data_IF_521603247669
#
_entry.id   IF_521603247669
#
_cell.length_a   1.000
_cell.length_b   1.000
_cell.length_c   1.000
_cell.angle_alpha   90.00
_cell.angle_beta   90.00
_cell.angle_gamma   90.00
#
_symmetry.space_group_name_H-M   'P 1'
#
loop_
_entity.id
_entity.type
_entity.pdbx_description
1 polymer ?
#
# COMPACT_ATOMS: atom_id res chain seq x y z
N UNK A 1 35.51 -10.04 -79.80
CA UNK A 1 34.08 -11.54 -79.08
C UNK A 1 34.89 -12.62 -78.29
N UNK A 2 34.64 -12.13 -76.76
CA UNK A 2 34.70 -13.67 -75.73
C UNK A 2 34.12 -13.80 -74.87
N UNK A 3 33.99 -14.29 -74.10
CA UNK A 3 33.19 -15.19 -73.41
C UNK A 3 33.52 -15.21 -71.75
N UNK A 4 32.59 -14.80 -71.16
CA UNK A 4 32.36 -15.20 -69.62
C UNK A 4 33.30 -14.72 -68.37
N UNK A 5 32.79 -13.62 -67.58
CA UNK A 5 33.25 -13.29 -66.28
C UNK A 5 32.26 -13.04 -65.26
N UNK A 6 32.74 -14.38 -64.13
CA UNK A 6 32.92 -14.50 -63.16
C UNK A 6 32.17 -13.04 -61.94
N UNK A 7 31.02 -13.33 -61.06
CA UNK A 7 30.94 -12.27 -60.03
C UNK A 7 29.87 -13.87 -59.38
N UNK A 8 30.48 -14.25 -58.20
CA UNK A 8 30.95 -13.72 -56.85
C UNK A 8 30.40 -12.80 -56.01
N UNK A 9 29.43 -13.25 -54.94
CA UNK A 9 28.81 -13.50 -53.62
C UNK A 9 27.59 -13.66 -53.34
N UNK A 10 27.23 -14.93 -52.99
CA UNK A 10 25.75 -14.95 -51.70
C UNK A 10 26.68 -15.37 -50.40
N UNK A 11 26.64 -14.67 -49.73
CA UNK A 11 27.19 -15.39 -47.89
C UNK A 11 26.82 -16.04 -47.67
N UNK A 12 27.76 -16.91 -46.52
CA UNK A 12 27.40 -18.40 -46.37
C UNK A 12 25.97 -18.32 -45.43
N UNK A 13 25.22 -18.93 -45.37
CA UNK A 13 23.77 -19.39 -44.44
C UNK A 13 23.94 -20.82 -44.49
N UNK A 14 24.78 -21.54 -43.84
CA UNK A 14 25.07 -23.11 -43.77
C UNK A 14 26.21 -23.51 -43.57
N UNK A 15 26.95 -24.51 -42.25
CA UNK A 15 27.00 -25.36 -42.00
C UNK A 15 27.25 -25.76 -40.81
N UNK A 16 26.30 -26.06 -40.41
CA UNK A 16 25.84 -26.56 -39.03
C UNK A 16 25.62 -27.98 -39.22
N UNK A 17 25.21 -28.64 -40.64
CA UNK A 17 24.31 -29.90 -40.94
C UNK A 17 25.89 -30.92 -40.96
N UNK A 18 25.76 -31.43 -39.94
CA UNK A 18 26.69 -32.71 -39.85
C UNK A 18 26.83 -33.74 -38.75
N UNK A 19 25.13 -34.10 -38.19
CA UNK A 19 25.03 -35.03 -37.35
C UNK A 19 23.66 -35.44 -36.88
N UNK A 20 22.91 -36.36 -38.20
CA UNK A 20 22.09 -37.88 -37.77
C UNK A 20 20.58 -37.25 -36.76
N UNK A 21 20.24 -35.99 -36.62
CA UNK A 21 19.12 -35.09 -35.97
C UNK A 21 17.76 -35.47 -36.47
N UNK A 22 17.01 -35.43 -35.86
CA UNK A 22 15.66 -35.16 -36.31
C UNK A 22 15.15 -34.09 -36.78
N UNK A 23 14.15 -33.74 -37.76
CA UNK A 23 13.92 -32.28 -38.37
C UNK A 23 13.37 -31.78 -37.18
N UNK A 24 12.84 -32.25 -35.92
CA UNK A 24 12.57 -31.41 -35.03
C UNK A 24 13.77 -30.72 -33.92
N UNK A 25 14.43 -31.22 -34.11
CA UNK A 25 15.87 -30.89 -33.38
C UNK A 25 16.82 -29.92 -33.76
N UNK A 26 16.39 -29.38 -35.32
CA UNK A 26 16.73 -28.26 -35.84
C UNK A 26 15.93 -27.43 -35.85
N UNK A 27 14.46 -27.33 -35.47
CA UNK A 27 13.87 -26.56 -35.15
C UNK A 27 14.29 -25.86 -34.09
N UNK A 28 14.48 -26.65 -32.76
CA UNK A 28 14.62 -26.60 -31.44
C UNK A 28 15.60 -25.64 -31.23
N UNK A 29 16.04 -24.75 -32.00
CA UNK A 29 17.06 -23.41 -31.37
C UNK A 29 16.81 -23.02 -29.96
N UNK A 30 18.01 -23.71 -29.20
CA UNK A 30 17.60 -22.71 -27.89
C UNK A 30 17.23 -21.63 -27.74
N UNK A 31 15.88 -20.98 -27.14
CA UNK A 31 15.57 -19.72 -26.66
C UNK A 31 17.37 -18.25 -26.46
N UNK A 32 17.97 -19.18 -25.85
CA UNK A 32 19.27 -18.95 -25.52
C UNK A 32 20.02 -18.39 -26.48
N UNK A 33 20.23 -19.56 -27.08
CA UNK A 33 21.14 -19.45 -28.38
C UNK A 33 20.94 -18.46 -29.43
N UNK A 34 19.67 -17.84 -29.47
CA UNK A 34 19.34 -16.65 -30.13
C UNK A 34 19.89 -15.52 -29.27
N UNK A 35 20.07 -15.34 -28.28
CA UNK A 35 20.30 -14.47 -27.28
C UNK A 35 21.89 -15.00 -27.08
N UNK A 36 22.76 -14.56 -28.36
CA UNK A 36 23.82 -14.51 -27.91
C UNK A 36 24.40 -12.81 -27.23
N UNK A 37 24.94 -12.59 -26.56
CA UNK A 37 26.05 -11.06 -26.33
C UNK A 37 25.81 -10.65 -28.16
N UNK A 38 25.61 -9.53 -28.93
CA UNK A 38 25.21 -9.03 -29.90
C UNK A 38 27.15 -8.55 -29.41
N UNK A 39 28.09 -8.17 -29.81
CA UNK A 39 29.70 -8.17 -29.55
C UNK A 39 29.81 -6.53 -29.99
N UNK A 40 28.45 -5.77 -30.29
CA UNK A 40 28.67 -3.87 -29.50
C UNK A 40 27.62 -4.45 -28.27
N UNK A 41 28.81 -5.14 -27.29
CA UNK A 41 28.01 -4.87 -25.99
C UNK A 41 27.86 -3.77 -24.88
N UNK A 42 27.65 -2.79 -25.45
CA UNK A 42 27.25 -1.19 -25.32
C UNK A 42 25.97 -0.93 -24.83
N UNK A 43 25.69 -0.87 -26.27
CA UNK A 43 24.03 -1.35 -26.10
C UNK A 43 23.16 -2.14 -25.54
N UNK A 44 23.46 -2.52 -24.95
CA UNK A 44 22.44 -3.37 -24.15
C UNK A 44 22.34 -2.96 -22.32
N UNK A 45 23.56 -2.67 -21.91
CA UNK A 45 23.33 -1.70 -20.99
C UNK A 45 23.00 -0.38 -20.79
N UNK A 46 23.63 0.49 -21.88
CA UNK A 46 22.67 1.51 -21.92
C UNK A 46 21.11 1.46 -22.19
N UNK A 47 20.63 0.43 -22.98
CA UNK A 47 19.13 0.35 -22.90
C UNK A 47 18.70 -0.03 -21.56
N UNK A 48 19.00 -1.24 -20.64
CA UNK A 48 19.15 -1.37 -19.19
C UNK A 48 19.27 0.07 -18.42
N UNK A 49 19.62 0.63 -18.40
CA UNK A 49 20.33 1.90 -17.63
C UNK A 49 18.78 2.87 -17.77
N UNK A 50 18.72 3.21 -19.12
CA UNK A 50 17.62 4.31 -19.65
C UNK A 50 16.40 3.14 -18.88
N UNK A 51 16.17 2.06 -19.21
CA UNK A 51 14.85 1.34 -18.48
C UNK A 51 14.92 1.47 -17.08
N UNK A 52 15.89 1.47 -16.45
CA UNK A 52 15.60 1.77 -14.94
C UNK A 52 15.51 3.40 -14.53
N UNK A 53 15.89 3.99 -15.78
CA UNK A 53 15.85 5.32 -15.43
C UNK A 53 14.05 5.74 -15.71
N UNK A 54 13.52 5.01 -16.53
CA UNK A 54 12.43 5.45 -17.16
C UNK A 54 11.64 4.77 -16.11
N UNK A 55 11.63 3.35 -15.52
CA UNK A 55 10.47 2.88 -14.86
C UNK A 55 11.05 3.76 -13.28
N UNK A 56 11.69 4.40 -13.04
CA UNK A 56 11.81 5.04 -11.76
C UNK A 56 11.19 6.56 -11.91
N UNK A 57 11.17 7.09 -13.45
CA UNK A 57 10.43 8.28 -13.95
C UNK A 57 9.06 7.77 -14.10
N UNK A 58 8.48 6.93 -14.18
CA UNK A 58 7.40 5.68 -14.56
C UNK A 58 6.46 6.36 -13.21
N UNK A 59 7.32 5.63 -12.08
CA UNK A 59 6.65 6.14 -10.55
C UNK A 59 6.57 6.96 -9.50
N UNK A 60 7.49 8.04 -10.28
CA UNK A 60 6.97 9.13 -10.09
C UNK A 60 5.80 9.97 -11.01
N UNK A 61 6.09 9.95 -12.08
CA UNK A 61 4.51 10.63 -12.95
C UNK A 61 3.36 9.54 -12.37
N UNK A 62 3.16 8.20 -11.87
CA UNK A 62 2.08 7.34 -11.51
C UNK A 62 0.95 8.49 -10.96
N UNK A 63 2.03 9.10 -9.91
CA UNK A 63 0.94 10.40 -8.54
C UNK A 63 0.86 11.39 -9.78
N UNK A 64 -0.45 11.47 -9.93
CA UNK A 64 -1.08 13.02 -10.55
C UNK A 64 -0.57 14.05 -9.24
N UNK A 65 0.63 15.14 -9.79
CA UNK A 65 0.45 16.19 -8.88
C UNK A 65 -0.87 17.20 -8.94
N UNK A 66 -2.28 16.19 -9.06
CA UNK A 66 -2.69 17.39 -9.03
C UNK A 66 -3.22 17.55 -8.07
N UNK A 67 -3.68 18.20 -7.23
CA UNK A 67 -4.55 18.35 -6.02
C UNK A 67 -5.80 17.69 -5.71
N UNK A 68 -6.08 16.44 -5.93
CA UNK A 68 -7.93 16.07 -5.71
C UNK A 68 -7.86 16.08 -4.19
N UNK A 69 -9.19 16.46 -3.98
CA UNK A 69 -9.80 16.37 -2.59
C UNK A 69 -9.99 14.87 -2.17
N UNK A 70 -9.45 14.63 -1.57
CA UNK A 70 -8.96 12.80 -1.12
C UNK A 70 -9.39 12.57 0.44
N UNK A 71 -10.31 11.52 0.54
CA UNK A 71 -10.53 10.87 1.73
C UNK A 71 -9.60 10.40 2.58
N UNK A 72 -8.88 11.31 3.61
CA UNK A 72 -7.76 11.26 4.40
C UNK A 72 -8.32 10.19 5.29
N UNK A 73 -9.73 10.20 5.96
CA UNK A 73 -9.69 9.51 7.00
C UNK A 73 -10.37 8.38 6.29
N UNK A 74 -9.61 7.31 6.11
CA UNK A 74 -10.05 5.61 5.07
C UNK A 74 -10.58 4.85 6.83
N UNK A 75 -11.29 3.55 6.26
CA UNK A 75 -11.01 2.64 6.54
C UNK A 75 -11.28 1.28 5.69
N UNK A 76 -10.21 0.90 5.36
CA UNK A 76 -9.94 -0.09 4.27
C UNK A 76 -9.93 -1.98 5.22
N UNK A 77 -11.06 -2.16 4.44
CA UNK A 77 -10.93 -4.13 4.34
C UNK A 77 -10.29 -4.64 4.36
N UNK A 78 -9.53 -5.23 4.00
CA UNK A 78 -8.86 -6.33 3.03
C UNK A 78 -9.51 -7.66 3.33
N UNK A 79 -10.23 -8.17 2.18
CA UNK A 79 -10.37 -9.42 1.75
C UNK A 79 -9.26 -10.05 1.28
N UNK A 80 -8.90 -11.74 1.93
CA UNK A 80 -7.76 -12.20 1.37
C UNK A 80 -8.54 -13.84 1.15
N UNK A 81 -8.48 -14.10 -0.09
CA UNK A 81 -8.42 -15.79 -0.95
C UNK A 81 -7.63 -16.49 -0.23
N UNK A 82 -8.28 -17.29 0.81
CA UNK A 82 -7.98 -18.48 1.47
C UNK A 82 -8.59 -20.20 1.17
N UNK A 83 -9.03 -19.88 -0.19
CA UNK A 83 -9.31 -20.97 -1.19
C UNK A 83 -8.25 -21.89 -1.26
N UNK A 84 -8.62 -23.31 -1.58
CA UNK A 84 -7.53 -24.60 -2.32
C UNK A 84 -6.60 -23.74 -3.52
N UNK A 85 -7.23 -22.88 -4.34
CA UNK A 85 -6.27 -22.04 -5.06
C UNK A 85 -5.00 -21.34 -4.84
N UNK A 86 -5.44 -21.00 -3.87
CA UNK A 86 -4.25 -20.05 -2.86
C UNK A 86 -2.84 -21.08 -2.61
N UNK A 87 -3.26 -22.75 -2.89
CA UNK A 87 -2.34 -23.21 -2.10
C UNK A 87 -1.15 -23.69 -3.45
N UNK A 88 -1.30 -22.96 -4.26
CA UNK A 88 -0.30 -23.31 -6.08
C UNK A 88 0.82 -22.50 -5.86
N UNK A 89 1.76 -23.03 -6.57
CA UNK A 89 3.20 -22.65 -6.16
C UNK A 89 3.46 -21.86 -7.45
N UNK A 90 2.79 -20.91 -7.82
CA UNK A 90 2.98 -20.00 -9.09
C UNK A 90 3.80 -18.56 -8.45
N UNK A 91 3.19 -18.09 -7.40
CA UNK A 91 4.24 -17.32 -6.70
C UNK A 91 5.10 -18.40 -5.49
N UNK A 92 5.81 -18.01 -4.93
CA UNK A 92 7.03 -18.97 -4.18
C UNK A 92 7.28 -18.26 -2.76
N UNK A 93 6.79 -19.08 -1.83
CA UNK A 93 6.57 -20.74 -2.05
C UNK A 93 5.26 -21.45 -2.01
N UNK A 94 3.93 -20.61 -1.95
CA UNK A 94 2.91 -20.74 -2.17
C UNK A 94 1.87 -19.68 -2.46
N UNK A 95 1.14 -18.86 -3.52
CA UNK A 95 0.23 -17.82 -3.41
C UNK A 95 -0.19 -17.05 -1.97
N UNK A 96 -0.40 -18.59 -1.34
CA UNK A 96 -0.98 -17.26 0.54
C UNK A 96 0.16 -17.16 1.06
N UNK A 97 1.37 -17.77 1.22
CA UNK A 97 2.46 -17.59 1.93
C UNK A 97 2.99 -15.80 1.14
N UNK A 98 3.12 -15.93 0.00
CA UNK A 98 3.62 -14.65 -0.57
C UNK A 98 2.38 -13.46 0.07
N UNK A 99 1.23 -13.67 -0.33
CA UNK A 99 0.13 -12.57 0.09
C UNK A 99 0.31 -11.98 1.18
N UNK A 100 0.18 -13.17 2.22
CA UNK A 100 0.46 -12.77 3.64
C UNK A 100 2.19 -12.16 4.11
N UNK A 101 2.77 -12.13 3.82
CA UNK A 101 4.22 -11.43 3.69
C UNK A 101 4.10 -10.19 2.90
N UNK A 102 3.90 -9.74 1.58
CA UNK A 102 3.34 -8.42 1.29
C UNK A 102 2.27 -8.00 1.69
N UNK A 103 1.26 -8.75 2.57
CA UNK A 103 0.09 -7.63 3.55
C UNK A 103 1.13 -7.31 4.87
N UNK A 104 2.21 -7.98 5.45
CA UNK A 104 2.72 -7.21 6.49
C UNK A 104 3.35 -6.31 5.96
N UNK A 105 3.84 -6.02 5.02
CA UNK A 105 4.74 -5.04 4.95
C UNK A 105 3.73 -3.69 4.17
N UNK A 106 2.55 -3.92 3.91
CA UNK A 106 1.44 -3.47 3.31
C UNK A 106 0.81 -2.34 4.47
N UNK A 107 0.95 -3.58 5.84
CA UNK A 107 0.04 -2.81 6.99
C UNK A 107 1.39 -1.83 7.47
N UNK A 108 2.35 -2.26 7.88
CA UNK A 108 3.45 -1.04 8.56
C UNK A 108 3.37 0.16 7.80
N UNK A 109 3.74 0.22 6.11
CA UNK A 109 3.38 1.04 5.38
C UNK A 109 2.23 1.87 5.36
N UNK A 110 1.27 1.37 5.26
CA UNK A 110 -0.44 1.71 5.19
C UNK A 110 -0.60 2.66 6.25
N UNK A 111 -0.38 2.37 7.93
CA UNK A 111 0.23 3.31 9.17
C UNK A 111 0.75 4.38 8.96
N UNK A 112 2.20 3.96 8.43
CA UNK A 112 3.03 5.14 8.49
C UNK A 112 2.61 6.67 7.45
N UNK A 113 1.98 6.09 6.58
CA UNK A 113 1.23 7.08 5.58
C UNK A 113 0.02 7.78 5.64
N UNK A 114 -0.34 7.02 6.47
CA UNK A 114 -1.89 6.97 6.88
C UNK A 114 -2.53 6.77 8.35
N UNK A 115 -1.70 7.51 9.65
CA UNK A 115 -1.90 6.91 10.86
C UNK A 115 -3.39 7.14 11.36
N UNK A 116 -4.46 8.10 11.07
CA UNK A 116 -5.89 8.15 11.14
C UNK A 116 -6.38 7.14 10.26
N UNK A 117 -6.15 5.94 10.07
CA UNK A 117 -7.12 5.29 8.98
C UNK A 117 -7.32 4.20 10.02
N UNK A 118 -8.06 3.09 9.59
CA UNK A 118 -8.16 1.63 10.69
C UNK A 118 -8.51 0.80 9.70
N UNK A 119 -7.99 -0.19 9.65
CA UNK A 119 -7.83 -1.38 8.87
C UNK A 119 -8.74 -2.78 9.23
N UNK A 120 -9.18 -3.18 8.56
CA UNK A 120 -9.51 -5.13 9.44
C UNK A 120 -9.20 -6.19 7.91
N UNK A 121 -9.29 -7.21 8.74
CA UNK A 121 -8.84 -8.45 8.09
C UNK A 121 -9.98 -9.86 7.73
N UNK A 122 -10.35 -9.83 6.65
CA UNK A 122 -11.42 -10.91 6.26
C UNK A 122 -10.43 -12.32 5.42
N UNK A 123 -10.98 -13.46 5.82
CA UNK A 123 -10.27 -14.21 5.00
C UNK A 123 -11.57 -15.30 4.44
N UNK A 124 -11.76 -15.55 3.06
CA UNK A 124 -12.21 -16.16 2.54
C UNK A 124 -12.25 -17.53 2.85
N UNK A 125 -12.86 -18.92 3.08
CA UNK A 125 -12.32 -20.32 3.38
C UNK A 125 -13.34 -21.15 3.78
N UNK A 126 -13.32 -22.48 2.89
CA UNK A 126 -14.56 -22.94 3.07
C UNK A 126 -15.74 -22.54 2.95
N UNK A 127 -15.83 -21.98 1.75
CA UNK A 127 -17.00 -20.92 1.22
C UNK A 127 -17.67 -20.10 2.35
N UNK A 128 -16.85 -19.60 3.35
CA UNK A 128 -17.51 -18.72 4.10
C UNK A 128 -16.29 -17.44 4.79
N UNK A 129 -17.07 -16.88 4.82
CA UNK A 129 -16.16 -15.11 5.12
C UNK A 129 -15.35 -15.28 6.87
N UNK A 130 -14.68 -15.73 7.35
CA UNK A 130 -13.70 -15.46 8.66
C UNK A 130 -12.86 -13.70 9.07
N UNK A 131 -13.76 -13.24 9.95
CA UNK A 131 -13.22 -12.04 10.25
C UNK A 131 -11.71 -12.35 11.00
N UNK A 132 -10.43 -12.32 10.66
CA UNK A 132 -9.19 -12.29 10.97
C UNK A 132 -8.43 -11.40 12.25
N UNK A 133 -8.84 -10.27 11.53
CA UNK A 133 -8.69 -9.07 12.28
C UNK A 133 -9.83 -7.93 12.47
N UNK A 134 -10.08 -8.08 13.79
CA UNK A 134 -11.61 -6.72 13.59
C UNK A 134 -10.65 -4.98 13.08
N UNK A 135 -11.52 -4.40 12.88
CA UNK A 135 -11.33 -3.17 12.65
C UNK A 135 -10.25 -2.26 13.64
N UNK A 136 -8.98 -2.28 13.19
CA UNK A 136 -8.67 -1.45 14.42
C UNK A 136 -7.24 -0.30 13.68
N UNK A 137 -6.84 0.80 14.41
CA UNK A 137 -5.83 1.35 14.15
C UNK A 137 -4.48 0.97 14.57
N UNK A 138 -4.41 -0.21 15.19
CA UNK A 138 -3.20 -0.49 15.61
C UNK A 138 -2.41 -1.65 14.38
N UNK A 139 -1.70 -0.95 13.90
CA UNK A 139 -0.68 -1.83 13.66
C UNK A 139 0.01 -3.16 13.32
N UNK A 140 0.35 -3.05 14.93
CA UNK A 140 1.02 -4.85 15.63
C UNK A 140 -0.20 -5.81 15.63
N UNK A 141 -1.29 -5.21 16.03
CA UNK A 141 -2.50 -5.87 16.09
C UNK A 141 -2.94 -6.60 14.87
N UNK A 142 -2.70 -6.01 13.59
CA UNK A 142 -2.46 -6.43 12.60
C UNK A 142 -1.65 -7.54 12.22
N UNK A 143 -0.42 -7.09 12.03
CA UNK A 143 0.99 -7.97 12.16
C UNK A 143 0.61 -9.21 12.64
N UNK A 144 0.59 -8.93 13.94
CA UNK A 144 0.55 -10.17 14.89
C UNK A 144 -0.60 -11.75 14.03
N UNK A 145 -1.67 -11.12 13.88
CA UNK A 145 -3.08 -11.63 13.48
C UNK A 145 -2.57 -12.21 11.93
N UNK A 146 -1.26 -11.51 11.09
CA UNK A 146 -0.92 -12.08 9.84
C UNK A 146 -0.17 -13.17 10.40
N UNK A 147 0.97 -13.37 11.58
CA UNK A 147 1.75 -13.55 11.90
C UNK A 147 1.20 -15.45 12.11
N UNK A 148 0.37 -15.31 13.07
CA UNK A 148 -0.47 -16.33 13.54
C UNK A 148 -1.43 -17.21 12.39
N UNK A 149 -1.61 -16.45 12.04
CA UNK A 149 -2.29 -17.12 9.94
C UNK A 149 -0.80 -17.91 9.27
N UNK A 150 -0.05 -17.25 9.03
CA UNK A 150 1.05 -17.62 8.61
C UNK A 150 2.07 -18.93 9.66
N UNK A 151 1.96 -18.92 11.19
CA UNK A 151 2.03 -19.41 11.96
C UNK A 151 1.79 -21.57 11.57
N UNK A 152 2.84 -22.24 11.07
CA UNK A 152 3.07 -23.05 10.28
C UNK A 152 2.10 -24.36 11.15
N UNK A 153 2.31 -24.28 12.40
CA UNK A 153 1.98 -25.24 13.22
C UNK A 153 1.08 -26.74 13.64
N UNK A 154 0.10 -26.02 13.41
CA UNK A 154 -1.61 -26.90 13.24
C UNK A 154 -2.58 -26.42 12.59
N UNK A 155 -2.58 -27.01 11.20
CA UNK A 155 -4.27 -27.00 10.12
C UNK A 155 -5.15 -26.29 10.66
N UNK A 156 -5.14 -24.61 11.22
CA UNK A 156 -6.56 -23.98 11.22
C UNK A 156 -6.23 -23.39 10.27
N UNK A 157 -5.67 -22.79 9.37
CA UNK A 157 -5.30 -21.91 8.53
C UNK A 157 -4.90 -22.33 7.10
N UNK A 158 -4.52 -23.23 6.88
CA UNK A 158 -4.40 -24.30 5.48
C UNK A 158 -5.78 -23.59 4.30
N UNK A 159 -5.19 -23.17 3.07
CA UNK A 159 -6.02 -22.32 2.61
C UNK A 159 -6.80 -23.81 1.67
N UNK A 160 -7.97 -23.72 1.98
CA UNK A 160 -8.73 -24.98 1.60
C UNK A 160 -10.59 -24.70 1.27
N UNK A 161 -11.07 -24.95 0.62
CA UNK A 161 -12.30 -25.48 0.15
C UNK A 161 -12.24 -23.92 -1.12
N UNK A 162 -13.40 -23.37 -0.80
CA UNK A 162 -13.87 -22.37 -2.15
C UNK A 162 -13.98 -21.23 -1.83
N UNK A 163 -13.72 -19.78 -2.09
CA UNK A 163 -13.80 -18.26 -1.47
C UNK A 163 -15.19 -17.89 -1.90
N UNK A 164 -16.11 -17.49 -1.03
CA UNK A 164 -17.14 -16.50 -1.01
C UNK A 164 -17.35 -15.60 -0.95
N UNK A 165 -17.04 -14.34 -2.30
CA UNK A 165 -17.23 -12.84 -2.60
C UNK A 165 -18.49 -12.44 -1.49
N UNK A 166 -19.30 -13.20 -1.65
CA UNK A 166 -20.90 -12.48 -1.35
C UNK A 166 -20.62 -12.16 0.13
N UNK A 167 -20.56 -13.53 1.25
CA UNK A 167 -20.39 -13.11 2.55
C UNK A 167 -19.24 -12.52 3.02
N UNK A 168 -17.86 -12.00 2.41
CA UNK A 168 -17.10 -11.51 2.97
C UNK A 168 -17.41 -10.14 2.46
N UNK A 169 -18.12 -9.78 1.57
CA UNK A 169 -18.72 -8.44 1.10
C UNK A 169 -19.87 -7.35 2.31
N UNK A 170 -20.81 -8.76 2.39
CA UNK A 170 -21.75 -8.27 3.52
C UNK A 170 -21.35 -8.20 4.91
N UNK A 171 -20.08 -9.19 5.10
CA UNK A 171 -19.13 -9.22 6.23
C UNK A 171 -18.53 -7.65 6.39
N UNK A 172 -18.13 -7.39 5.36
CA UNK A 172 -16.86 -5.81 5.36
C UNK A 172 -17.66 -4.99 5.48
N UNK A 173 -19.32 -5.40 4.79
CA UNK A 173 -20.55 -3.90 4.74
C UNK A 173 -20.54 -3.40 5.91
N UNK A 174 -20.91 -4.87 6.79
CA UNK A 174 -21.12 -4.28 8.25
C UNK A 174 -20.52 -3.92 9.23
N UNK A 175 -18.77 -4.31 9.12
CA UNK A 175 -17.77 -3.81 9.18
C UNK A 175 -17.46 -2.18 9.29
N UNK A 176 -18.00 -1.80 7.88
CA UNK A 176 -17.76 -0.61 7.00
C UNK A 176 -19.02 0.60 8.07
N UNK A 177 -20.10 -0.20 8.47
CA UNK A 177 -21.06 0.79 9.39
C UNK A 177 -21.35 0.89 10.29
N UNK A 178 -20.96 -0.77 11.32
CA UNK A 178 -21.22 -0.19 13.04
C UNK A 178 -19.66 0.35 13.66
N UNK A 179 -18.74 0.57 12.85
CA UNK A 179 -17.25 1.68 13.52
C UNK A 179 -17.53 3.05 13.50
N UNK A 180 -18.43 3.22 13.26
CA UNK A 180 -18.77 4.75 12.96
C UNK A 180 -20.47 4.72 14.05
N UNK A 181 -19.89 4.68 14.72
CA UNK A 181 -20.50 5.32 16.40
C UNK A 181 -21.50 7.12 15.73
N UNK A 182 -22.87 6.91 15.97
CA UNK A 182 -23.45 7.70 15.55
C UNK A 182 -23.81 8.13 13.77
N UNK A 183 -25.13 8.53 13.86
CA UNK A 183 -25.13 8.73 12.30
C UNK A 183 -24.33 9.81 11.63
N UNK A 184 -24.14 10.43 12.00
CA UNK A 184 -23.63 11.77 11.79
C UNK A 184 -22.04 11.49 11.03
N UNK A 185 -21.46 10.59 11.48
CA UNK A 185 -19.74 10.32 11.20
C UNK A 185 -19.99 9.39 10.08
N UNK A 186 -21.10 8.60 10.08
CA UNK A 186 -20.58 7.61 9.09
C UNK A 186 -20.33 8.32 6.77
N UNK A 187 -21.14 9.04 7.05
CA UNK A 187 -20.30 9.82 5.78
C UNK A 187 -19.30 10.48 5.50
N UNK A 188 -18.92 10.58 6.71
CA UNK A 188 -17.41 11.22 6.63
C UNK A 188 -16.35 10.56 6.31
N UNK A 189 -16.15 9.15 6.24
CA UNK A 189 -15.40 8.39 6.13
C UNK A 189 -15.15 7.83 4.95
N UNK A 190 -13.87 7.37 4.38
CA UNK A 190 -13.47 6.69 3.35
C UNK A 190 -14.10 5.35 3.37
N UNK A 191 -14.96 4.79 2.87
CA UNK A 191 -15.35 3.34 3.18
C UNK A 191 -14.56 2.49 1.94
N UNK A 192 -13.59 1.37 2.27
CA UNK A 192 -12.74 0.76 1.39
C UNK A 192 -12.64 -0.85 1.32
N UNK A 193 -12.43 -1.32 0.29
CA UNK A 193 -12.67 -2.76 0.29
C UNK A 193 -11.64 -3.42 -0.63
N UNK A 194 -10.40 -3.82 -0.22
CA UNK A 194 -9.34 -4.76 -1.33
C UNK A 194 -9.57 -5.80 -1.07
N UNK A 195 -9.73 -6.15 -2.10
CA UNK A 195 -9.73 -8.28 -2.35
C UNK A 195 -8.89 -8.31 -3.11
N UNK A 196 -8.33 -9.40 -2.62
CA UNK A 196 -6.95 -10.07 -2.98
C UNK A 196 -7.43 -11.16 -3.45
N UNK A 197 -7.98 -11.70 -4.72
CA UNK A 197 -8.56 -12.51 -5.31
C UNK A 197 -7.78 -13.63 -6.01
N UNK A 198 -7.49 -15.26 -5.77
CA UNK A 198 -6.57 -15.86 -6.01
C UNK A 198 -7.08 -16.90 -7.29
N UNK A 199 -8.67 -16.87 -6.91
CA UNK A 199 -9.39 -18.28 -7.55
C UNK A 199 -10.00 -17.25 -8.74
N UNK A 200 -10.09 -18.26 -9.39
CA UNK A 200 -11.11 -17.72 -10.65
C UNK A 200 -12.58 -18.05 -10.86
N UNK A 201 -13.49 -18.50 -9.69
CA UNK A 201 -14.50 -18.77 -9.52
C UNK A 201 -14.53 -18.37 -7.87
N UNK A 202 -15.74 -17.97 -7.65
CA UNK A 202 -16.91 -18.24 -6.51
C UNK A 202 -17.49 -19.01 -5.87
N UNK A 203 -17.94 -19.27 -4.81
CA UNK A 203 -19.23 -20.16 -4.03
C UNK A 203 -20.24 -19.14 -3.06
N UNK A 204 -20.91 -18.74 -4.14
CA UNK A 204 -22.04 -17.20 -3.01
C UNK A 204 -23.00 -18.09 -2.91
N UNK A 205 -23.95 -17.71 -1.80
CA UNK A 205 -25.51 -18.60 -1.80
C UNK A 205 -26.22 -18.02 -2.25
N UNK A 206 -26.23 -16.87 -2.82
CA UNK A 206 -27.25 -15.47 -3.28
C UNK A 206 -26.44 -15.17 -4.57
N UNK A 207 -27.31 -14.23 -4.90
CA UNK A 207 -27.32 -13.19 -6.01
C UNK A 207 -26.43 -11.69 -5.74
N UNK A 208 -25.21 -12.34 -6.03
CA UNK A 208 -24.02 -11.00 -5.52
C UNK A 208 -24.19 -9.46 -6.08
N UNK A 209 -25.31 -9.62 -7.76
CA UNK A 209 -25.44 -7.94 -7.62
C UNK A 209 -26.23 -7.42 -7.26
N UNK A 210 -26.81 -8.03 -5.96
CA UNK A 210 -27.89 -7.27 -5.21
C UNK A 210 -27.16 -7.10 -3.99
N UNK A 211 -25.56 -7.61 -3.64
CA UNK A 211 -24.80 -7.28 -2.33
C UNK A 211 -23.81 -5.98 -3.22
N UNK A 212 -23.74 -6.00 -4.68
CA UNK A 212 -22.84 -4.79 -5.64
C UNK A 212 -24.01 -3.93 -5.35
N UNK A 213 -25.44 -3.89 -5.97
CA UNK A 213 -26.41 -3.07 -5.79
C UNK A 213 -25.90 -2.30 -4.04
N UNK A 214 -26.14 -3.16 -3.22
CA UNK A 214 -26.16 -2.37 -1.73
C UNK A 214 -24.73 -1.70 -1.23
N UNK A 215 -23.57 -2.14 -1.76
CA UNK A 215 -22.46 -1.65 -1.43
C UNK A 215 -22.47 0.07 -2.41
N UNK A 216 -23.21 -0.24 -3.41
CA UNK A 216 -23.38 1.31 -4.05
C UNK A 216 -24.22 1.95 -3.08
N UNK A 217 -25.12 1.30 -2.78
CA UNK A 217 -26.43 2.63 -1.80
C UNK A 217 -25.77 3.24 -0.78
N UNK A 218 -24.75 2.09 -0.19
CA UNK A 218 -23.71 3.01 0.73
C UNK A 218 -22.54 3.18 1.04
N UNK A 219 -22.38 4.04 -0.05
CA UNK A 219 -21.01 4.66 -0.87
C UNK A 219 -19.61 3.57 -0.50
N UNK A 220 -19.68 2.55 -0.66
CA UNK A 220 -18.58 1.64 -0.16
C UNK A 220 -17.50 1.42 -1.45
N UNK A 221 -16.25 1.65 -2.01
CA UNK A 221 -15.15 1.91 -2.62
C UNK A 221 -15.07 0.62 -2.89
N UNK A 222 -14.53 -0.21 -3.97
CA UNK A 222 -13.82 -1.67 -3.96
C UNK A 222 -12.48 -1.55 -4.97
N UNK A 223 -11.97 -1.93 -4.86
CA UNK A 223 -10.30 -2.80 -5.52
C UNK A 223 -10.24 -3.83 -5.35
N UNK A 224 -9.98 -4.67 -6.45
CA UNK A 224 -9.26 -5.81 -6.70
C UNK A 224 -8.33 -6.28 -7.06
N UNK A 225 -6.98 -6.89 -6.53
CA UNK A 225 -6.26 -7.48 -7.21
C UNK A 225 -6.05 -8.94 -7.86
N UNK A 226 -6.63 -9.47 -8.95
CA UNK A 226 -6.89 -10.60 -9.15
C UNK A 226 -5.13 -11.25 -9.23
N UNK A 227 -4.76 -12.92 -8.96
CA UNK A 227 -3.78 -13.07 -9.04
C UNK A 227 -3.26 -13.97 -10.48
N UNK A 228 -4.37 -14.28 -10.95
CA UNK A 228 -3.91 -14.70 -12.30
C UNK A 228 -4.95 -14.75 -13.47
N UNK A 229 -6.23 -14.28 -13.15
CA UNK A 229 -6.79 -13.50 -14.46
C UNK A 229 -8.09 -13.33 -13.98
N UNK A 230 -8.44 -11.92 -14.62
CA UNK A 230 -9.58 -10.81 -14.45
C UNK A 230 -10.82 -11.99 -14.23
N UNK A 231 -12.00 -12.01 -13.35
CA UNK A 231 -13.50 -11.93 -13.23
C UNK A 231 -13.96 -11.21 -13.41
N UNK A 232 -14.66 -11.48 -14.43
CA UNK A 232 -15.92 -10.89 -15.27
C UNK A 232 -17.37 -9.78 -14.09
N UNK A 233 -16.83 -10.84 -12.61
CA UNK A 233 -17.51 -10.60 -11.74
C UNK A 233 -17.17 -9.40 -10.87
N UNK A 234 -15.76 -9.76 -10.44
CA UNK A 234 -15.19 -8.91 -9.84
C UNK A 234 -15.04 -7.48 -10.54
N UNK A 235 -15.11 -7.40 -12.29
CA UNK A 235 -15.09 -6.51 -13.21
C UNK A 235 -15.75 -5.51 -12.96
N UNK A 236 -17.11 -6.27 -12.89
CA UNK A 236 -18.18 -5.37 -12.52
C UNK A 236 -18.43 -5.21 -11.16
N UNK A 237 -18.12 -5.57 -10.03
CA UNK A 237 -17.92 -4.85 -8.50
C UNK A 237 -17.13 -3.88 -8.92
N UNK A 238 -16.04 -3.62 -9.41
CA UNK A 238 -15.23 -2.57 -9.11
C UNK A 238 -15.55 -1.54 -10.26
N UNK A 239 -16.01 -1.80 -11.26
CA UNK A 239 -16.85 -0.64 -12.06
C UNK A 239 -17.95 0.01 -11.30
N UNK A 240 -18.78 -0.99 -10.95
CA UNK A 240 -20.28 -0.11 -10.34
C UNK A 240 -19.90 0.43 -8.84
N UNK A 241 -18.98 0.00 -8.31
CA UNK A 241 -18.83 1.02 -6.85
C UNK A 241 -17.98 1.88 -6.95
N UNK A 242 -17.24 2.24 -8.26
CA UNK A 242 -16.30 3.85 -8.63
C UNK A 242 -16.82 4.43 -9.41
N UNK A 243 -18.24 4.00 -10.10
CA UNK A 243 -18.94 4.84 -10.89
C UNK A 243 -17.86 5.20 -11.77
N UNK A 244 -17.33 4.11 -12.48
CA UNK A 244 -17.28 3.73 -13.77
C UNK A 244 -18.31 3.24 -15.00
N UNK A 245 -17.74 3.59 -16.08
CA UNK A 245 -18.41 3.09 -17.39
C UNK A 245 -18.47 1.67 -17.69
N UNK A 246 -19.61 1.03 -17.36
CA UNK A 246 -19.45 -0.59 -17.63
C UNK A 246 -18.77 -0.52 -18.89
N UNK A 247 -18.02 -1.83 -18.42
CA UNK A 247 -17.05 -2.37 -19.26
C UNK A 247 -15.54 -1.87 -19.64
N UNK A 248 -15.24 -0.65 -18.95
CA UNK A 248 -14.33 0.33 -18.79
C UNK A 248 -13.26 -0.83 -18.09
N UNK A 249 -11.98 -0.81 -18.76
CA UNK A 249 -10.86 -1.66 -17.73
C UNK A 249 -10.76 -0.55 -16.70
N UNK A 250 -10.94 -1.10 -15.62
CA UNK A 250 -10.42 -0.02 -14.17
C UNK A 250 -9.44 0.35 -13.96
N UNK A 251 -9.06 1.15 -13.26
CA UNK A 251 -7.71 1.15 -13.05
C UNK A 251 -7.78 0.21 -11.59
N UNK A 252 -8.99 0.58 -10.67
CA UNK A 252 -8.77 -0.49 -9.44
C UNK A 252 -8.93 -2.00 -9.79
N UNK A 253 -8.84 -2.33 -10.95
CA UNK A 253 -8.86 -3.31 -11.18
C UNK A 253 -7.33 -3.80 -11.53
N UNK A 254 -6.67 -4.57 -10.99
CA UNK A 254 -5.10 -5.10 -11.20
C UNK A 254 -5.06 -6.52 -11.46
N UNK A 255 -4.12 -6.81 -12.17
CA UNK A 255 -3.79 -8.55 -12.52
C UNK A 255 -2.67 -8.43 -12.05
N UNK A 256 -1.99 -9.35 -11.54
CA UNK A 256 -0.40 -9.69 -11.10
C UNK A 256 0.36 -10.48 -12.21
N UNK A 257 1.44 -9.68 -12.62
CA UNK A 257 2.02 -10.42 -13.71
C UNK A 257 3.30 -10.82 -13.09
N UNK A 258 3.87 -10.68 -11.79
CA UNK A 258 5.07 -10.96 -11.09
C UNK A 258 5.00 -10.60 -10.17
N UNK A 259 6.02 -11.28 -8.97
CA UNK A 259 5.73 -10.79 -7.42
C UNK A 259 6.07 -9.23 -7.49
N UNK A 260 6.94 -8.78 -8.56
CA UNK A 260 7.18 -7.21 -8.26
C UNK A 260 6.00 -6.08 -8.37
N UNK A 261 5.25 -6.89 -9.53
CA UNK A 261 3.94 -6.11 -9.86
C UNK A 261 2.78 -6.40 -8.64
N UNK A 262 2.59 -7.40 -8.50
CA UNK A 262 1.45 -8.00 -6.68
C UNK A 262 2.57 -6.94 -5.88
N UNK A 263 3.65 -6.73 -5.76
CA UNK A 263 3.95 -5.43 -4.41
C UNK A 263 3.62 -4.26 -4.91
N UNK A 264 3.63 -3.89 -6.20
CA UNK A 264 3.22 -2.39 -6.65
C UNK A 264 1.81 -2.09 -7.12
N UNK A 265 1.26 -3.27 -7.20
CA UNK A 265 -0.49 -2.83 -7.10
C UNK A 265 -1.03 -3.04 -5.49
N UNK A 266 -0.14 -3.79 -4.85
CA UNK A 266 -0.55 -3.55 -3.26
C UNK A 266 -0.15 -1.92 -2.71
N UNK A 267 0.76 -1.87 -3.07
CA UNK A 267 1.25 -0.19 -2.27
C UNK A 267 0.78 0.88 -3.08
N UNK A 268 0.13 0.87 -4.15
CA UNK A 268 -1.27 1.69 -4.55
C UNK A 268 -2.24 2.16 -4.14
N UNK A 269 -2.40 0.79 -3.57
CA UNK A 269 -3.59 0.73 -2.46
C UNK A 269 -3.24 1.57 -1.51
N UNK A 270 -1.82 2.10 -0.95
CA UNK A 270 -1.82 2.87 0.38
C UNK A 270 -2.04 4.44 -0.05
N UNK A 271 -1.96 4.74 -0.99
CA UNK A 271 -2.58 5.86 -1.43
C UNK A 271 -3.81 6.42 -1.46
N UNK A 272 -4.62 7.63 -1.02
CA UNK A 272 -5.72 7.91 -0.44
C UNK A 272 -6.45 8.28 -2.31
N UNK A 273 -7.60 6.95 -2.22
CA UNK A 273 -8.50 7.52 -3.20
C UNK A 273 -8.78 8.56 -3.53
N UNK A 274 -8.53 9.10 -4.86
CA UNK A 274 -9.59 10.43 -5.35
C UNK A 274 -10.36 10.20 -5.11
N UNK A 275 -11.70 11.61 -4.70
CA UNK A 275 -13.33 11.36 -4.80
C UNK A 275 -13.64 11.55 -6.54
N UNK A 276 -14.39 10.80 -6.97
CA UNK A 276 -14.71 10.84 -8.53
C UNK A 276 -15.64 12.44 -8.59
N UNK A 277 -15.64 12.58 -9.98
CA UNK A 277 -16.10 14.02 -10.39
C UNK A 277 -17.40 13.85 -10.20
N UNK A 278 -17.83 12.94 -10.40
CA UNK A 278 -19.51 13.07 -9.80
C UNK A 278 -19.56 13.37 -8.19
N UNK A 279 -18.96 12.77 -7.49
CA UNK A 279 -18.72 13.31 -6.24
C UNK A 279 -18.66 14.72 -5.58
N UNK A 280 -17.41 15.14 -6.50
CA UNK A 280 -16.96 16.75 -6.40
C UNK A 280 -18.67 17.58 -6.81
N UNK A 281 -19.08 17.05 -7.88
CA UNK A 281 -19.98 17.70 -8.40
C UNK A 281 -21.38 17.47 -7.63
N UNK A 282 -21.67 16.71 -6.75
CA UNK A 282 -22.55 16.75 -5.87
C UNK A 282 -22.47 17.33 -4.74
N UNK A 283 -21.39 17.13 -4.02
CA UNK A 283 -20.32 17.97 -3.08
C UNK A 283 -20.53 19.68 -3.57
N UNK A 284 -20.83 20.20 -4.90
CA UNK A 284 -20.16 21.54 -4.92
C UNK A 284 -21.88 22.05 -5.30
N UNK A 285 -22.93 20.98 -5.61
CA UNK A 285 -24.20 21.37 -6.18
C UNK A 285 -25.27 21.40 -4.59
N UNK A 286 -24.70 20.33 -3.69
CA UNK A 286 -25.24 20.87 -2.07
C UNK A 286 -24.79 21.78 -1.39
N UNK A 287 -25.04 22.74 -1.18
CA UNK A 287 -24.59 23.87 -0.45
C UNK A 287 -24.08 23.59 0.90
N UNK A 288 -24.24 22.12 1.00
CA UNK A 288 -23.33 21.71 2.83
C UNK A 288 -22.41 21.38 2.71
N UNK A 289 -21.50 22.58 2.57
CA UNK A 289 -19.98 22.53 2.73
C UNK A 289 -19.43 20.91 3.37
N UNK A 290 -17.72 20.67 3.22
CA UNK A 290 -17.28 19.49 3.68
C UNK A 290 -17.86 19.27 4.94
N UNK A 291 -18.12 18.62 5.38
CA UNK A 291 -18.93 18.70 7.03
C UNK A 291 -17.73 18.57 7.75
N UNK A 292 -17.30 19.05 8.97
CA UNK A 292 -16.15 19.01 9.75
C UNK A 292 -16.45 17.62 10.40
N UNK A 293 -15.27 17.42 10.76
CA UNK A 293 -15.40 16.22 12.05
C UNK A 293 -15.00 17.06 13.67
N UNK A 294 -15.63 16.34 14.53
CA UNK A 294 -15.07 17.08 15.91
C UNK A 294 -13.83 15.74 16.24
N UNK A 295 -12.98 16.57 16.65
CA UNK A 295 -11.10 15.67 17.04
C UNK A 295 -10.92 15.86 18.21
N UNK A 296 -10.35 15.17 19.01
CA UNK A 296 -9.63 15.50 20.55
C UNK A 296 -8.08 15.16 20.23
N UNK A 297 -8.07 16.05 20.29
CA UNK A 297 -6.17 16.54 21.09
C UNK A 297 -5.77 16.08 22.53
N UNK A 298 -5.60 15.18 22.65
CA UNK A 298 -5.26 14.65 23.79
C UNK A 298 -4.04 15.33 24.66
N UNK A 299 -4.33 15.80 25.78
CA UNK A 299 -2.71 15.75 26.97
C UNK A 299 -1.88 14.79 27.16
N UNK A 300 -0.70 14.40 26.85
CA UNK A 300 0.20 13.17 27.46
C UNK A 300 0.31 13.62 28.98
N UNK A 301 -0.48 12.29 29.78
CA UNK A 301 -0.17 12.18 30.98
C UNK A 301 0.97 11.35 31.76
N UNK A 302 1.80 11.26 32.32
CA UNK A 302 2.56 10.20 32.42
C UNK A 302 2.40 10.24 34.23
N UNK A 303 2.26 9.40 34.70
CA UNK A 303 2.13 8.84 35.84
C UNK A 303 3.54 8.98 36.74
N UNK A 304 3.09 10.59 37.70
CA UNK A 304 4.75 10.66 38.55
C UNK A 304 4.69 9.35 39.79
N UNK A 305 5.38 8.67 39.34
CA UNK A 305 5.68 7.78 41.08
C UNK A 305 6.11 8.39 41.74
N UNK A 306 5.67 9.12 43.06
CA UNK A 306 6.36 9.41 44.23
C UNK A 306 6.10 7.75 45.09
N UNK A 307 6.84 7.53 45.25
CA UNK A 307 6.58 6.68 46.49
C UNK A 307 7.85 7.15 47.71
N UNK A 308 6.65 7.44 48.53
CA UNK A 308 7.97 8.36 50.02
C UNK A 308 7.02 7.42 51.06
N UNK A 309 7.83 6.27 51.19
CA UNK A 309 7.86 5.59 52.63
C UNK A 309 8.28 6.30 53.66
N UNK A 310 7.52 7.25 54.84
CA UNK A 310 7.96 7.60 55.58
C UNK A 310 7.62 9.27 55.82
N UNK A 311 6.14 9.41 56.52
CA UNK A 311 6.12 10.40 57.48
C UNK A 311 4.79 11.27 56.92
N UNK A 312 4.42 11.72 55.68
CA UNK A 312 3.73 12.65 55.24
C UNK A 312 3.72 12.48 53.85
N UNK A 313 2.83 11.76 52.83
CA UNK A 313 2.53 12.11 51.20
C UNK A 313 1.29 11.13 50.74
N UNK A 314 0.41 10.73 50.96
CA UNK A 314 -0.76 9.93 50.00
C UNK A 314 -1.03 10.24 48.82
N UNK A 315 -0.42 10.00 48.15
CA UNK A 315 -1.24 9.67 46.81
C UNK A 315 -1.44 8.59 46.71
N UNK A 316 -2.84 8.28 46.75
CA UNK A 316 -3.23 6.84 45.91
C UNK A 316 -3.85 6.83 44.41
N UNK A 317 -3.17 6.81 43.75
CA UNK A 317 -3.40 5.70 42.25
C UNK A 317 -3.85 4.93 42.42
N UNK A 318 -5.23 4.72 41.90
CA UNK A 318 -6.33 3.20 41.33
C UNK A 318 -5.20 3.49 40.08
N UNK A 319 -5.50 1.99 40.11
CA UNK A 319 -5.25 1.50 38.45
C UNK A 319 -6.43 1.56 37.78
N UNK A 320 -6.70 2.76 37.39
CA UNK A 320 -7.79 3.13 36.51
C UNK A 320 -7.51 2.30 35.34
N UNK A 321 -8.64 0.96 34.87
CA UNK A 321 -8.56 0.49 33.94
C UNK A 321 -8.36 0.98 32.64
N UNK A 322 -7.69 0.49 31.87
CA UNK A 322 -7.03 0.94 30.22
C UNK A 322 -8.06 0.15 29.54
N UNK A 323 -9.20 0.98 29.66
CA UNK A 323 -10.44 0.29 28.92
C UNK A 323 -10.13 0.03 27.15
N UNK A 324 -9.08 0.00 27.07
CA UNK A 324 -8.00 -0.73 25.80
C UNK A 324 -8.89 -1.84 24.79
N UNK A 325 -9.43 -2.61 25.41
CA UNK A 325 -10.11 -3.39 24.69
C UNK A 325 -11.00 -4.32 24.89
N UNK A 326 -12.18 -3.73 24.94
CA UNK A 326 -14.17 -4.59 25.12
C UNK A 326 -13.35 -5.82 23.83
N UNK A 327 -13.00 -7.05 24.00
CA UNK A 327 -12.94 -8.12 22.82
C UNK A 327 -14.07 -8.96 23.56
N UNK A 328 -15.62 -8.55 22.56
CA UNK A 328 -16.39 -9.30 22.73
C UNK A 328 -16.39 -10.72 22.17
N UNK A 329 -15.03 -11.24 22.16
CA UNK A 329 -14.95 -12.38 21.75
C UNK A 329 -14.20 -13.73 22.76
N UNK A 330 -14.42 -13.08 24.21
CA UNK A 330 -14.02 -14.07 25.62
C UNK A 330 -15.44 -15.06 25.35
N UNK A 331 -16.43 -15.28 25.23
CA UNK A 331 -17.22 -15.94 25.40
C UNK A 331 -17.11 -17.47 24.90
N UNK A 332 -15.86 -17.59 24.00
CA UNK A 332 -15.81 -18.80 23.60
C UNK A 332 -14.63 -19.27 23.69
N UNK A 333 -13.76 -18.60 25.03
CA UNK A 333 -12.89 -18.60 25.63
C UNK A 333 -13.23 -19.09 27.18
N UNK A 334 -13.38 -20.56 27.51
CA UNK A 334 -13.58 -20.93 28.60
C UNK A 334 -12.77 -20.39 29.99
N UNK A 335 -11.46 -19.38 29.41
CA UNK A 335 -10.68 -19.18 30.10
C UNK A 335 -11.26 -17.96 31.20
N UNK A 336 -11.31 -18.14 32.39
CA UNK A 336 -11.60 -17.40 33.21
C UNK A 336 -10.53 -16.45 33.16
N UNK A 337 -10.91 -15.05 33.24
CA UNK A 337 -10.02 -14.04 33.54
C UNK A 337 -10.12 -13.67 34.83
N UNK A 338 -9.09 -14.40 36.04
CA UNK A 338 -9.41 -14.09 37.36
C UNK A 338 -8.92 -13.06 37.73
N UNK A 339 -9.58 -11.68 37.99
CA UNK A 339 -9.67 -10.61 38.75
C UNK A 339 -8.97 -10.97 40.15
N UNK A 340 -8.05 -11.30 40.58
CA UNK A 340 -7.73 -11.56 42.28
C UNK A 340 -7.35 -9.64 42.62
N UNK A 341 -8.66 -9.74 43.42
CA UNK A 341 -9.03 -8.95 44.27
C UNK A 341 -8.16 -9.47 45.75
N UNK A 342 -7.54 -8.47 46.54
CA UNK A 342 -6.69 -8.74 48.04
C UNK A 342 -5.68 -10.42 47.93
N UNK A 343 -4.87 -9.72 47.15
CA UNK A 343 -2.96 -10.43 47.85
C UNK A 343 -2.28 -9.34 47.95
N UNK A 344 -1.46 -8.42 49.02
CA UNK A 344 -0.78 -7.39 49.18
C UNK A 344 0.62 -7.97 48.27
N UNK A 345 1.32 -7.28 47.61
CA UNK A 345 2.49 -7.45 46.88
C UNK A 345 3.99 -8.14 47.20
N UNK A 346 4.34 -9.00 46.75
CA UNK A 346 5.72 -9.50 46.62
C UNK A 346 5.81 -10.43 45.54
N UNK A 347 6.89 -10.51 43.73
CA UNK A 347 6.96 -11.20 43.15
C UNK A 347 5.80 -11.87 42.27
N UNK A 348 5.12 -10.96 41.45
CA UNK A 348 5.05 -11.26 40.00
C UNK A 348 4.65 -9.78 39.53
N UNK A 349 5.98 -8.95 39.78
CA UNK A 349 6.02 -7.38 38.99
C UNK A 349 7.74 -7.58 37.81
N UNK A 350 7.32 -7.70 36.58
CA UNK A 350 8.18 -7.40 35.99
C UNK A 350 7.53 -7.10 34.65
N UNK A 351 8.00 -6.22 33.88
CA UNK A 351 7.54 -5.51 32.49
C UNK A 351 6.36 -5.21 32.54
N UNK A 352 5.60 -3.85 33.08
CA UNK A 352 5.11 -2.70 32.34
C UNK A 352 5.22 -1.24 33.47
N UNK A 353 5.95 -0.91 33.51
CA UNK A 353 6.61 -0.02 34.12
C UNK A 353 6.41 1.45 33.16
N UNK A 354 6.19 2.43 33.64
CA UNK A 354 5.63 4.30 32.98
C UNK A 354 4.62 3.43 31.77
N UNK A 355 4.02 3.67 32.30
CA UNK A 355 3.11 3.53 30.62
C UNK A 355 2.47 4.89 30.62
N UNK A 356 3.18 5.34 29.85
CA UNK A 356 2.87 6.90 28.70
C UNK A 356 1.46 7.09 28.75
N UNK A 357 0.66 7.79 29.64
CA UNK A 357 -1.00 7.48 28.91
C UNK A 357 -1.57 8.79 28.09
N UNK A 358 -3.02 8.78 26.99
CA UNK A 358 -3.27 10.10 26.75
C UNK A 358 -4.37 10.46 27.86
N UNK A 359 -4.97 11.62 27.80
CA UNK A 359 -5.67 11.73 28.75
C UNK A 359 -6.96 12.44 27.58
N UNK A 360 -8.35 12.10 26.94
CA UNK A 360 -8.98 12.69 26.13
C UNK A 360 -9.58 13.92 26.56
N UNK A 361 -9.44 14.92 25.97
CA UNK A 361 -9.77 16.75 26.24
C UNK A 361 -11.55 16.61 26.77
N UNK A 362 -12.18 15.33 26.53
CA UNK A 362 -13.41 16.01 26.84
C UNK A 362 -13.82 15.20 27.71
N UNK A 363 -13.70 13.85 28.07
CA UNK A 363 -14.16 12.93 28.87
C UNK A 363 -13.19 12.91 30.00
N UNK A 364 -12.14 13.19 30.06
CA UNK A 364 -11.05 13.36 30.58
C UNK A 364 -10.58 11.19 30.91
N UNK A 365 -11.24 10.55 30.07
CA UNK A 365 -10.68 9.13 29.93
C UNK A 365 -9.13 9.37 29.47
N UNK A 366 -8.36 8.11 30.27
CA UNK A 366 -7.19 7.87 29.81
C UNK A 366 -7.10 6.75 28.91
N UNK A 367 -6.58 7.02 28.06
CA UNK A 367 -6.03 5.69 26.53
C UNK A 367 -4.59 5.85 26.41
N UNK A 368 -4.00 4.37 26.29
CA UNK A 368 -2.59 4.11 26.40
C UNK A 368 -1.64 4.69 24.86
N UNK A 369 -2.55 4.36 23.44
CA UNK A 369 -2.38 4.61 22.51
C UNK A 369 -3.24 5.60 21.88
N UNK A 370 -2.50 6.03 20.29
CA UNK A 370 -3.30 7.00 19.89
C UNK A 370 -2.75 6.48 18.24
N UNK A 371 -3.49 6.94 17.02
CA UNK A 371 -5.12 7.82 17.22
C UNK A 371 -5.89 6.28 17.42
N UNK A 372 -7.05 6.72 18.32
CA UNK A 372 -7.77 5.60 18.68
C UNK A 372 -9.28 6.74 18.96
N UNK A 373 -10.43 5.75 18.78
CA UNK A 373 -11.65 6.87 19.54
C UNK A 373 -11.60 6.50 21.04
N UNK A 374 -11.88 7.60 21.69
CA UNK A 374 -12.24 7.28 23.13
C UNK A 374 -13.56 6.20 23.29
N UNK A 375 -12.79 5.29 23.94
CA UNK A 375 -14.34 4.22 24.67
C UNK A 375 -15.02 4.91 25.08
N UNK A 376 -15.13 6.21 25.81
CA UNK A 376 -16.14 6.62 27.12
C UNK A 376 -17.31 7.95 26.30
N UNK A 377 -16.35 8.82 25.15
CA UNK A 377 -17.40 9.59 24.75
C UNK A 377 -17.26 9.76 23.08
N UNK A 378 -16.69 8.44 22.65
CA UNK A 378 -17.02 8.36 21.24
C UNK A 378 -15.92 9.54 20.27
N UNK A 379 -15.33 10.27 21.28
CA UNK A 379 -14.24 11.05 19.87
C UNK A 379 -13.05 10.87 19.63
N UNK A 380 -12.67 11.15 18.28
CA UNK A 380 -11.52 10.59 17.88
C UNK A 380 -10.47 11.67 18.40
N UNK A 381 -9.55 10.73 18.86
CA UNK A 381 -8.33 10.70 19.62
C UNK A 381 -7.12 11.01 18.54
N UNK A 382 -6.28 12.28 18.37
CA UNK A 382 -5.29 12.24 17.61
C UNK A 382 -4.20 13.12 17.78
N UNK A 383 -2.92 13.08 17.13
CA UNK A 383 -2.21 14.14 17.29
C UNK A 383 -1.96 14.88 16.42
N UNK A 384 -1.33 15.94 16.38
CA UNK A 384 -0.98 16.86 15.05
C UNK A 384 -0.12 16.32 14.08
N UNK A 385 1.13 15.40 15.01
CA UNK A 385 1.97 14.89 14.10
C UNK A 385 1.35 13.43 13.20
N UNK A 386 0.11 13.08 13.76
CA UNK A 386 -0.65 12.22 12.58
C UNK A 386 -1.07 12.73 11.84
N UNK A 387 -2.03 14.05 11.95
CA UNK A 387 -2.03 14.47 10.61
C UNK A 387 -1.08 15.09 9.39
N UNK A 388 -0.04 15.29 10.30
CA UNK A 388 1.16 16.00 9.72
C UNK A 388 1.34 15.07 8.89
N UNK A 389 1.73 13.73 9.25
CA UNK A 389 2.16 12.29 8.08
C UNK A 389 1.11 12.68 6.54
N UNK A 390 0.08 12.46 7.01
CA UNK A 390 -0.58 12.24 6.34
C UNK A 390 -1.07 13.96 4.73
N UNK A 391 -0.38 15.19 5.25
CA UNK A 391 -0.37 15.94 4.55
C UNK A 391 -0.08 15.61 2.64
N UNK A 392 1.16 15.09 2.63
CA UNK A 392 1.64 14.71 1.32
C UNK A 392 0.76 14.08 0.54
N UNK A 393 -0.21 13.82 0.59
CA UNK A 393 -1.37 12.81 0.27
C UNK A 393 -2.33 14.39 -0.53
N UNK A 394 -2.18 15.48 0.13
CA UNK A 394 -3.49 16.95 -0.45
C UNK A 394 -2.43 17.79 -1.10
N UNK A 395 -1.02 18.04 -0.84
CA UNK A 395 -0.56 18.87 -0.99
C UNK A 395 1.05 18.04 -1.96
N UNK A 396 0.52 17.34 -3.41
CA UNK A 396 1.78 16.38 -3.77
C UNK A 396 3.43 17.55 -4.28
N UNK A 397 4.18 17.02 -3.77
CA UNK A 397 5.36 17.76 -4.61
C UNK A 397 5.44 17.57 -6.01
N UNK A 398 5.29 18.72 -7.00
CA UNK A 398 5.53 18.55 -8.02
C UNK A 398 6.70 18.01 -8.86
N UNK A 399 6.50 17.18 -9.91
CA UNK A 399 7.84 16.33 -10.21
C UNK A 399 8.65 17.57 -10.90
N UNK A 400 9.92 17.11 -10.38
CA UNK A 400 11.15 18.28 -10.98
C UNK A 400 11.53 17.85 -12.27
N UNK A 401 11.38 18.95 -13.25
CA UNK A 401 11.88 19.34 -14.39
C UNK A 401 13.41 18.48 -15.05
N UNK A 402 13.60 17.36 -15.86
CA UNK A 402 14.62 17.20 -16.26
C UNK A 402 15.17 18.40 -17.18
N UNK A 403 16.75 18.88 -17.06
CA UNK A 403 17.00 19.72 -17.74
C UNK A 403 18.25 18.80 -18.91
N UNK A 404 17.36 19.88 -20.06
CA UNK A 404 18.22 18.99 -21.68
C UNK A 404 20.04 19.17 -21.35
N UNK A 405 20.31 18.22 -21.97
CA UNK A 405 21.82 18.32 -22.41
C UNK A 405 22.26 19.94 -22.70
N UNK A 406 22.82 20.58 -22.37
CA UNK A 406 23.76 22.18 -22.65
C UNK A 406 25.12 22.08 -22.38
N UNK A 407 26.09 23.31 -23.35
CA UNK A 407 27.22 23.08 -23.01
C UNK A 407 27.79 23.73 -21.61
N UNK A 408 26.53 24.43 -21.01
CA UNK A 408 26.89 25.51 -19.79
C UNK A 408 26.03 24.99 -19.41
N UNK A 409 25.97 25.18 -17.96
CA UNK A 409 25.03 24.71 -16.60
C UNK A 409 25.16 25.66 -15.48
N UNK A 410 23.99 26.22 -14.82
CA UNK A 410 24.29 26.84 -13.70
C UNK A 410 24.93 26.50 -12.50
N UNK A 411 24.25 24.79 -12.25
CA UNK A 411 24.88 23.84 -11.10
C UNK A 411 25.67 23.25 -11.47
N UNK A 412 26.98 23.07 -10.84
CA UNK A 412 27.67 21.87 -10.74
C UNK A 412 27.88 20.82 -9.40
N UNK A 413 27.12 20.77 -8.53
CA UNK A 413 27.17 19.94 -7.49
C UNK A 413 25.54 19.57 -7.39
N UNK A 414 24.67 18.49 -6.80
CA UNK A 414 23.49 18.40 -6.39
C UNK A 414 23.57 19.52 -5.36
N UNK A 415 22.29 20.04 -5.32
CA UNK A 415 21.80 20.71 -4.07
C UNK A 415 21.40 19.80 -2.65
N UNK A 416 21.42 18.69 -3.01
CA UNK A 416 20.49 17.41 -1.92
C UNK A 416 21.89 16.44 -1.56
N UNK A 417 22.82 15.75 -1.82
CA UNK A 417 23.71 15.38 -1.62
C UNK A 417 25.31 15.94 -2.02
N UNK A 418 25.19 17.01 -2.75
CA UNK A 418 26.42 17.45 -3.33
C UNK A 418 27.18 16.60 -4.44
N UNK A 419 26.77 15.57 -5.17
CA UNK A 419 27.15 15.18 -6.24
C UNK A 419 27.72 15.76 -6.90
N UNK A 420 29.10 15.75 -7.33
CA UNK A 420 29.33 16.52 -8.65
C UNK A 420 28.66 15.91 -10.03
N UNK A 421 28.00 16.88 -10.53
CA UNK A 421 27.44 16.65 -12.12
C UNK A 421 28.41 16.49 -12.99
N UNK A 422 28.19 15.49 -14.40
CA UNK A 422 28.75 15.48 -15.91
C UNK A 422 29.21 16.73 -15.89
N UNK A 423 30.23 17.23 -16.41
CA UNK A 423 30.38 18.43 -17.79
C UNK A 423 29.57 18.56 -18.51
N UNK A 424 29.63 19.78 -19.03
CA UNK A 424 28.48 20.13 -20.47
C UNK A 424 29.24 19.40 -21.57
N UNK A 425 28.63 18.50 -22.70
CA UNK A 425 29.13 18.19 -23.61
C UNK A 425 28.51 19.39 -24.91
N UNK A 426 29.55 19.62 -26.14
CA UNK A 426 29.24 20.48 -27.07
C UNK A 426 28.34 19.75 -28.04
N UNK A 427 27.36 20.46 -28.95
CA UNK A 427 26.70 19.90 -29.66
C UNK A 427 27.82 19.65 -30.72
N UNK A 428 28.61 17.95 -31.14
CA UNK A 428 29.33 17.57 -31.96
C UNK A 428 30.44 17.07 -31.63
N UNK A 429 30.64 16.90 -30.33
CA UNK A 429 31.95 15.83 -30.20
C UNK A 429 31.00 14.49 -29.72
N UNK A 430 31.79 13.43 -30.02
CA UNK A 430 31.03 11.93 -30.70
C UNK A 430 29.77 11.39 -30.05
N UNK A 431 29.21 11.30 -30.19
CA UNK A 431 27.78 10.55 -30.64
C UNK A 431 27.91 9.42 -29.51
N UNK A 432 28.94 8.82 -28.78
CA UNK A 432 29.65 7.26 -27.90
C UNK A 432 29.94 7.52 -26.80
N UNK A 433 29.14 8.22 -26.06
CA UNK A 433 29.57 8.08 -24.36
C UNK A 433 28.34 8.39 -23.33
N UNK A 434 27.90 7.45 -22.69
CA UNK A 434 27.06 7.58 -22.10
C UNK A 434 26.42 9.77 -21.49
N UNK A 435 27.31 10.11 -21.23
CA UNK A 435 27.68 11.78 -20.67
C UNK A 435 26.66 12.36 -22.02
N UNK A 436 26.82 12.03 -23.18
CA UNK A 436 25.88 12.87 -24.12
C UNK A 436 24.43 12.51 -24.31
N UNK A 437 23.72 11.81 -23.69
CA UNK A 437 22.34 11.17 -23.73
C UNK A 437 21.66 11.98 -22.38
N UNK A 438 22.46 12.08 -21.25
CA UNK A 438 21.80 13.14 -20.05
C UNK A 438 22.41 13.80 -19.14
N UNK A 439 21.71 14.70 -19.14
CA UNK A 439 22.57 16.49 -17.73
C UNK A 439 22.23 15.52 -16.39
N UNK A 440 22.31 14.30 -16.09
CA UNK A 440 21.63 13.81 -14.72
C UNK A 440 21.28 14.87 -14.03
N UNK A 441 20.65 16.04 -14.51
CA UNK A 441 20.04 17.16 -13.92
C UNK A 441 19.05 17.88 -13.55
N UNK A 442 18.11 17.24 -12.37
CA UNK A 442 16.91 17.39 -12.45
C UNK A 442 16.17 18.70 -11.79
N UNK A 443 15.27 19.61 -12.28
CA UNK A 443 15.77 21.03 -11.56
C UNK A 443 13.90 21.25 -10.79
N UNK A 444 14.00 21.65 -10.00
CA UNK A 444 12.90 21.91 -9.12
C UNK A 444 11.99 23.78 -9.75
N UNK A 445 11.06 23.55 -9.85
CA UNK A 445 10.40 24.36 -10.57
C UNK A 445 10.13 26.17 -9.55
N UNK A 446 10.00 25.81 -8.32
CA UNK A 446 9.99 26.79 -7.36
C UNK A 446 11.04 27.65 -7.35
N UNK A 447 11.68 26.62 -6.77
CA UNK A 447 13.59 27.21 -6.22
C UNK A 447 14.44 27.39 -7.02
N UNK A 448 14.23 26.63 -8.68
CA UNK A 448 14.98 26.62 -9.61
C UNK A 448 16.50 26.17 -9.01
N UNK A 449 16.24 24.69 -7.74
CA UNK A 449 17.83 24.38 -7.70
C UNK A 449 17.62 22.98 -8.41
N UNK A 450 19.17 22.32 -8.56
CA UNK A 450 18.68 21.25 -9.46
C UNK A 450 19.55 19.92 -8.53
N UNK A 451 18.70 18.38 -8.66
CA UNK A 451 19.21 17.71 -8.00
C UNK A 451 19.26 16.57 -8.86
N UNK A 452 20.02 15.77 -8.41
CA UNK A 452 20.62 14.47 -9.03
C UNK A 452 19.38 13.03 -8.61
N UNK A 453 19.14 12.25 -9.97
CA UNK A 453 17.99 11.19 -9.50
C UNK A 453 17.93 10.54 -8.64
N UNK A 454 18.97 9.94 -7.65
CA UNK A 454 18.57 9.81 -6.51
C UNK A 454 18.03 10.31 -4.95
N UNK A 455 18.46 12.01 -5.37
CA UNK A 455 17.62 13.01 -4.98
C UNK A 455 16.21 13.05 -4.72
N UNK A 456 16.06 13.08 -6.38
CA UNK A 456 14.79 13.26 -7.01
C UNK A 456 13.49 12.19 -6.48
N UNK A 457 14.30 10.87 -6.76
CA UNK A 457 13.43 9.51 -6.13
C UNK A 457 13.21 10.17 -4.90
N UNK A 458 14.64 10.18 -3.51
CA UNK A 458 14.45 10.27 -2.75
C UNK A 458 13.39 11.20 -1.67
N UNK A 459 13.09 12.22 -2.70
CA UNK A 459 12.57 13.71 -2.17
C UNK A 459 10.83 13.49 -2.53
N UNK A 460 10.98 12.67 -3.44
CA UNK A 460 9.56 12.15 -4.14
C UNK A 460 8.71 11.23 -3.13
N UNK A 461 9.52 9.90 -2.50
CA UNK A 461 8.58 8.44 -2.11
C UNK A 461 8.99 8.86 -0.41
N UNK A 462 9.90 9.61 -0.13
CA UNK A 462 10.16 9.44 1.65
C UNK A 462 10.03 10.69 1.69
N UNK A 463 10.50 11.61 1.42
CA UNK A 463 10.44 13.37 2.20
C UNK A 463 9.30 14.21 1.75
N UNK A 464 9.05 14.15 0.60
CA UNK A 464 7.62 14.57 0.16
C UNK A 464 7.92 16.21 -0.39
N UNK A 465 8.64 16.69 0.31
CA UNK A 465 9.23 18.32 0.54
C UNK A 465 10.45 18.61 -0.51
N UNK A 466 10.15 19.13 -1.37
CA UNK A 466 11.78 19.46 -1.65
C UNK A 466 12.59 20.83 -0.74
N UNK A 467 13.83 20.28 -0.13
CA UNK A 467 15.08 20.82 0.45
C UNK A 467 15.51 22.07 0.15
N UNK A 468 15.22 22.82 -1.26
CA UNK A 468 15.43 23.85 -1.77
C UNK A 468 14.57 24.79 -1.53
N UNK A 469 13.23 24.47 -1.31
CA UNK A 469 12.44 25.30 -1.21
C UNK A 469 12.03 25.56 0.64
N UNK A 470 12.39 24.49 1.43
CA UNK A 470 11.95 24.89 2.45
C UNK A 470 13.30 25.91 3.19
N UNK A 471 14.43 26.28 2.75
CA UNK A 471 15.63 26.57 2.74
C UNK A 471 15.72 28.31 2.27
N UNK A 472 14.39 28.49 1.20
CA UNK A 472 14.01 29.80 0.52
C UNK A 472 13.02 29.95 0.70
#
# INVERSE_FOLDING_TARGET
MSARTRSSRRGEVSDLKGANGYAWEDEYQRSWDIVKDDEQGGNSFEAMVQSIIENRKKKIMKNPSTPFQRGIIRTLIIIIDGSSAMSEKDLRPTRLSMTLNYLQEFVVEFFDQNPISRLGIILMRNGVANLVSEVSGSPQYHVDKIRNLKARQHNRFEPKGDPSLQNSLEMARSLLKFNFGSTSNNSKNSKEILVIFGALFTSDPGDIHKTIDSLVKDEIKASVIGLSAQVAICQELVNRTNNEPRNSQSKHYGVIMNESHFKELLMESVTPLPLTESEKQIQESEQNGVPVLRMGFPTKVQPTLTSAIGGSDYIVEFPHLNASFPTQGSEDSKDVVEIQTNKPAAAVATTSSSVIGYQCPQCKCKVCNLPTICPVCGLMLILSTHLARSYHHLVPLAPYKEVKVSPIYDSTYCFGCQLKFPEGVKLGTHKGTLESMTSSRYRCLKCSQDFCINCDVFVHEVLHNCPGCENN
#
